data_IF_923035266182
#
_entry.id   IF_923035266182
#
_cell.length_a   1.000
_cell.length_b   1.000
_cell.length_c   1.000
_cell.angle_alpha   90.00
_cell.angle_beta   90.00
_cell.angle_gamma   90.00
#
_symmetry.space_group_name_H-M   'P 1'
#
loop_
_entity.id
_entity.type
_entity.pdbx_description
1 polymer ?
#
# COMPACT_ATOMS: atom_id res chain seq x y z
N UNK A 1 -17.24 8.00 1.47
CA UNK A 1 -16.90 8.52 0.95
C UNK A 1 -16.92 9.72 0.47
N UNK A 2 -18.01 10.53 -0.18
CA UNK A 2 -18.29 12.12 -0.73
C UNK A 2 -17.82 12.70 0.34
N UNK A 3 -18.52 12.28 1.99
CA UNK A 3 -18.40 13.16 3.09
C UNK A 3 -16.67 13.62 3.08
N UNK A 4 -15.77 12.47 2.79
CA UNK A 4 -14.52 12.57 3.28
C UNK A 4 -13.70 13.91 2.10
N UNK A 5 -14.49 13.52 1.12
CA UNK A 5 -13.89 14.77 -0.35
C UNK A 5 -14.39 16.05 0.32
N UNK A 6 -15.73 16.01 0.34
CA UNK A 6 -16.13 17.03 0.80
C UNK A 6 -15.35 18.20 1.84
N UNK A 7 -15.22 17.05 3.24
CA UNK A 7 -14.59 17.53 4.27
C UNK A 7 -13.00 17.68 3.64
N UNK A 8 -12.00 17.09 2.92
CA UNK A 8 -10.93 17.75 2.74
C UNK A 8 -10.98 18.90 1.57
N UNK A 9 -12.01 19.22 0.79
CA UNK A 9 -12.02 20.65 -0.06
C UNK A 9 -12.20 21.32 0.54
N UNK A 10 -13.46 21.07 1.55
CA UNK A 10 -13.74 22.35 2.30
C UNK A 10 -12.38 22.74 3.65
N UNK A 11 -11.57 22.17 3.98
CA UNK A 11 -10.17 22.63 4.56
C UNK A 11 -9.67 22.81 3.32
N UNK A 12 -8.85 22.62 1.79
CA UNK A 12 -8.31 23.06 0.95
C UNK A 12 -8.67 24.56 0.32
N UNK A 13 -10.30 24.79 0.31
CA UNK A 13 -10.60 25.53 0.04
C UNK A 13 -11.28 26.47 0.48
N UNK A 14 -11.22 26.53 2.30
CA UNK A 14 -11.70 27.95 2.83
C UNK A 14 -11.31 28.75 2.89
N UNK A 15 -9.89 29.23 2.09
CA UNK A 15 -10.05 30.78 1.52
C UNK A 15 -10.73 31.48 0.44
N UNK A 16 -10.10 30.40 -0.30
CA UNK A 16 -10.80 30.61 -1.78
C UNK A 16 -11.78 29.49 -2.56
N UNK A 17 -13.05 29.48 -1.98
CA UNK A 17 -13.94 27.79 -2.61
C UNK A 17 -14.20 28.06 -4.27
N UNK A 18 -13.79 28.98 -5.43
CA UNK A 18 -13.53 28.90 -6.57
C UNK A 18 -12.12 27.98 -7.29
N UNK A 19 -11.12 27.57 -5.87
CA UNK A 19 -9.55 26.99 -6.73
C UNK A 19 -10.20 25.50 -6.46
N UNK A 20 -11.53 25.02 -6.16
CA UNK A 20 -12.28 23.53 -5.91
C UNK A 20 -11.54 22.43 -6.91
N UNK A 21 -11.03 22.49 -8.02
CA UNK A 21 -10.71 22.14 -9.17
C UNK A 21 -9.28 22.36 -9.07
N UNK A 22 -8.71 22.77 -8.63
CA UNK A 22 -7.38 23.00 -8.78
C UNK A 22 -6.89 22.10 -7.49
N UNK A 23 -7.79 22.05 -6.64
CA UNK A 23 -7.45 21.40 -5.16
C UNK A 23 -7.63 20.01 -5.58
N UNK A 24 -8.55 19.25 -6.36
CA UNK A 24 -9.05 17.77 -6.24
C UNK A 24 -7.71 17.23 -6.66
N UNK A 25 -6.90 17.19 -6.92
CA UNK A 25 -5.39 16.43 -7.16
C UNK A 25 -5.06 16.22 -5.86
N UNK A 26 -4.85 17.21 -5.21
CA UNK A 26 -4.68 16.95 -3.58
C UNK A 26 -5.17 16.44 -2.44
N UNK A 27 -6.77 16.36 -2.85
CA UNK A 27 -8.19 15.59 -2.03
C UNK A 27 -7.80 13.90 -2.46
N UNK A 28 -7.75 13.84 -3.81
CA UNK A 28 -7.57 12.46 -4.49
C UNK A 28 -6.56 11.86 -3.88
N UNK A 29 -5.22 12.12 -3.78
CA UNK A 29 -3.69 12.24 -3.50
C UNK A 29 -4.04 11.93 -1.99
N UNK A 30 -4.55 12.24 -1.18
CA UNK A 30 -5.03 12.56 0.88
C UNK A 30 -5.71 11.60 0.73
N UNK A 31 -6.68 11.15 0.14
CA UNK A 31 -7.69 9.58 0.73
C UNK A 31 -7.28 8.81 -0.30
N UNK A 32 -6.73 8.49 -1.62
CA UNK A 32 -6.33 7.27 -2.06
C UNK A 32 -4.68 6.82 -1.75
N UNK A 33 -4.04 7.79 -1.08
CA UNK A 33 -2.80 7.66 -0.53
C UNK A 33 -2.45 6.96 0.64
N UNK A 34 -3.62 6.74 1.92
CA UNK A 34 -3.18 7.01 3.04
C UNK A 34 -4.13 5.41 3.12
N UNK A 35 -3.66 4.62 4.03
CA UNK A 35 -3.93 3.35 4.81
C UNK A 35 -5.60 3.02 5.13
N UNK A 36 -6.37 2.45 4.99
CA UNK A 36 -7.61 2.24 5.37
C UNK A 36 -7.43 1.53 6.90
N UNK A 37 -8.05 1.90 8.09
CA UNK A 37 -8.09 1.19 8.90
C UNK A 37 -8.44 -0.43 8.93
N UNK A 38 -9.84 -0.60 8.17
CA UNK A 38 -9.95 -2.18 7.51
C UNK A 38 -9.27 -3.05 7.12
N UNK A 39 -8.25 -2.22 6.37
CA UNK A 39 -7.45 -3.00 5.55
C UNK A 39 -6.04 -3.16 5.61
N UNK A 40 -5.17 -2.18 6.64
CA UNK A 40 -4.29 -1.69 6.56
C UNK A 40 -3.46 -1.05 5.36
N UNK A 41 -4.14 -1.02 3.79
CA UNK A 41 -3.82 -0.77 2.85
C UNK A 41 -4.62 0.35 2.61
N UNK A 42 -3.56 1.37 1.28
CA UNK A 42 -4.08 2.32 0.77
C UNK A 42 -4.88 2.42 -0.85
N UNK A 43 -5.88 2.62 -0.58
CA UNK A 43 -6.66 2.32 -2.24
C UNK A 43 -6.04 2.43 -3.46
N UNK A 44 -4.98 3.33 -3.39
CA UNK A 44 -3.50 3.33 -4.58
C UNK A 44 -2.79 1.93 -4.35
N UNK A 45 -2.75 1.50 -3.11
CA UNK A 45 -2.13 0.18 -3.12
C UNK A 45 -2.79 -0.83 -3.69
N UNK A 46 -3.97 -1.18 -3.18
CA UNK A 46 -5.06 -2.54 -3.40
C UNK A 46 -5.16 -1.85 -4.47
N UNK A 47 -5.43 -0.37 -5.56
CA UNK A 47 -5.62 -1.04 -6.99
C UNK A 47 -4.40 -1.02 -7.99
N UNK A 48 -3.76 -0.24 -7.63
CA UNK A 48 -2.29 -0.49 -8.32
C UNK A 48 -1.06 -1.42 -8.08
N UNK A 49 -1.43 -2.28 -6.65
CA UNK A 49 -0.07 -2.80 -5.76
C UNK A 49 1.10 -2.14 -5.62
N UNK A 50 0.65 -0.65 -5.74
CA UNK A 50 1.77 0.19 -4.95
C UNK A 50 1.09 1.47 -5.30
N UNK A 51 2.09 2.43 -4.20
CA UNK A 51 1.60 3.44 -4.02
C UNK A 51 1.98 4.72 -4.74
N UNK A 52 1.69 5.44 -5.63
CA UNK A 52 1.76 6.67 -6.55
C UNK A 52 3.22 7.32 -5.88
N UNK A 53 3.84 7.72 -6.29
CA UNK A 53 4.95 9.19 -5.54
C UNK A 53 3.60 10.38 -5.72
N UNK A 54 3.66 10.79 -4.39
CA UNK A 54 2.98 11.98 -4.27
C UNK A 54 3.34 13.55 -4.87
N UNK A 55 4.67 13.49 -5.55
CA UNK A 55 4.92 14.30 -6.13
C UNK A 55 6.30 13.16 -7.46
N UNK A 56 5.66 12.75 -8.84
CA UNK A 56 6.55 12.88 -9.78
C UNK A 56 7.34 14.30 -10.17
N UNK A 57 8.01 14.47 -8.71
CA UNK A 57 9.13 15.69 -9.08
C UNK A 57 10.10 15.20 -10.69
N UNK A 58 9.51 13.85 -11.19
CA UNK A 58 10.34 13.32 -12.17
C UNK A 58 9.17 12.52 -13.48
N UNK A 59 8.17 13.40 -13.58
CA UNK A 59 7.42 12.84 -14.95
C UNK A 59 7.63 14.74 -15.59
N UNK A 60 8.88 15.47 -15.10
CA UNK A 60 9.47 15.91 -16.72
C UNK A 60 9.78 14.28 -17.11
N UNK A 61 9.19 14.36 -18.09
CA UNK A 61 9.66 13.37 -19.20
C UNK A 61 10.94 12.81 -19.56
N UNK A 62 11.69 12.02 -19.31
CA UNK A 62 13.26 11.95 -19.12
C UNK A 62 13.65 11.95 -20.61
N UNK A 63 13.61 12.91 -21.19
CA UNK A 63 14.00 13.28 -22.47
C UNK A 63 14.80 12.70 -23.32
N UNK A 64 15.57 11.30 -22.45
CA UNK A 64 16.04 9.95 -23.15
C UNK A 64 15.36 8.91 -23.03
N UNK A 65 14.50 8.45 -24.11
CA UNK A 65 13.73 6.78 -24.39
C UNK A 65 14.55 5.63 -23.42
N UNK A 66 16.00 5.91 -23.72
CA UNK A 66 16.71 4.63 -23.24
C UNK A 66 16.23 4.57 -21.53
N UNK A 67 16.68 5.50 -21.07
CA UNK A 67 16.27 5.92 -19.39
C UNK A 67 14.86 5.36 -19.17
N UNK A 68 14.23 5.51 -20.08
CA UNK A 68 12.68 5.08 -19.81
C UNK A 68 12.49 3.49 -19.98
N UNK A 69 13.35 2.96 -21.07
CA UNK A 69 13.09 1.62 -21.27
C UNK A 69 13.74 0.79 -20.32
N UNK A 70 15.13 1.38 -19.67
CA UNK A 70 15.38 0.57 -18.16
C UNK A 70 14.78 0.91 -17.61
N UNK A 71 14.37 1.63 -17.12
CA UNK A 71 13.21 1.74 -15.53
C UNK A 71 12.05 1.03 -16.17
N UNK A 72 11.43 0.75 -17.04
CA UNK A 72 10.61 -0.15 -17.20
C UNK A 72 10.49 -1.50 -17.11
N UNK A 73 11.81 -2.24 -17.73
CA UNK A 73 12.48 -3.26 -17.72
C UNK A 73 12.80 -3.67 -16.28
N UNK A 74 13.40 -2.72 -15.80
CA UNK A 74 13.42 -2.53 -13.71
C UNK A 74 12.09 -3.39 -13.00
N UNK A 75 11.42 -2.21 -13.49
CA UNK A 75 10.02 -2.07 -13.14
C UNK A 75 9.37 -3.74 -13.29
N UNK A 76 9.15 -4.22 -14.22
CA UNK A 76 8.70 -5.53 -14.78
C UNK A 76 9.39 -6.62 -13.72
N UNK A 77 11.14 -6.30 -13.88
CA UNK A 77 11.50 -7.81 -13.46
C UNK A 77 11.20 -7.64 -11.81
N UNK A 78 11.17 -6.62 -11.23
CA UNK A 78 10.63 -6.13 -9.62
C UNK A 78 9.65 -6.91 -9.64
N UNK A 79 8.17 -6.66 -10.19
CA UNK A 79 7.27 -7.11 -10.00
C UNK A 79 7.42 -8.97 -10.46
N UNK A 80 7.94 -9.27 -10.89
CA UNK A 80 7.81 -11.00 -11.06
C UNK A 80 8.54 -11.55 -10.04
N UNK A 81 9.60 -10.77 -9.37
CA UNK A 81 10.56 -11.19 -8.28
C UNK A 81 9.37 -10.86 -7.58
N UNK A 82 8.47 -9.93 -7.31
CA UNK A 82 7.67 -9.77 -6.00
C UNK A 82 6.59 -11.01 -6.10
N UNK A 83 6.38 -11.24 -6.97
CA UNK A 83 5.56 -12.04 -7.13
C UNK A 83 5.99 -13.20 -6.43
N UNK A 84 7.00 -13.61 -7.42
CA UNK A 84 7.25 -15.11 -7.19
C UNK A 84 7.90 -15.14 -5.15
N UNK A 85 8.19 -14.19 -4.81
CA UNK A 85 8.22 -14.03 -3.55
C UNK A 85 6.89 -14.55 -2.52
N UNK A 86 5.95 -13.51 -2.51
CA UNK A 86 4.68 -13.90 -2.40
C UNK A 86 4.41 -15.55 -2.57
N UNK A 87 4.67 -15.70 -3.62
CA UNK A 87 4.08 -17.41 -4.13
C UNK A 87 4.75 -18.33 -3.22
N UNK A 88 6.09 -18.10 -3.07
CA UNK A 88 7.25 -18.88 -2.19
C UNK A 88 7.01 -18.84 -1.13
N UNK A 89 6.52 -17.62 -0.53
CA UNK A 89 6.57 -17.40 1.82
C UNK A 89 4.80 -17.95 1.28
N UNK A 90 3.66 -18.14 0.82
CA UNK A 90 2.49 -18.66 1.11
C UNK A 90 2.68 -20.27 0.76
N UNK A 91 3.91 -21.04 0.20
CA UNK A 91 4.06 -22.05 -0.10
C UNK A 91 4.53 -22.50 1.00
N UNK A 92 6.04 -21.82 1.48
CA UNK A 92 6.53 -22.15 3.00
C UNK A 92 5.65 -21.53 4.22
N UNK A 93 4.70 -21.00 4.08
CA UNK A 93 3.34 -20.96 5.68
C UNK A 93 2.72 -22.53 5.15
N UNK A 94 2.30 -22.57 3.98
CA UNK A 94 1.51 -24.04 3.67
C UNK A 94 2.19 -25.76 4.77
N UNK A 95 3.90 -25.63 3.76
CA UNK A 95 4.36 -26.43 4.07
C UNK A 95 4.70 -26.77 5.74
N UNK A 96 5.19 -25.14 6.55
CA UNK A 96 5.65 -25.24 7.93
C UNK A 96 4.29 -25.16 8.60
N UNK A 97 2.81 -24.78 8.03
CA UNK A 97 1.67 -25.09 8.78
C UNK A 97 1.13 -26.53 8.41
N UNK A 98 1.78 -27.26 7.43
CA UNK A 98 1.25 -29.08 7.45
C UNK A 98 2.09 -29.53 8.79
N UNK A 99 3.04 -29.29 9.73
CA UNK A 99 3.25 -30.01 10.50
C UNK A 99 2.95 -29.41 11.61
N UNK A 100 2.84 -28.12 11.93
CA UNK A 100 1.44 -27.23 12.99
C UNK A 100 0.43 -27.94 13.48
N UNK A 101 0.03 -28.08 14.53
CA UNK A 101 -0.98 -29.04 15.16
C UNK A 101 -1.89 -27.73 15.75
N UNK A 102 -2.90 -27.90 15.95
CA UNK A 102 -4.09 -26.66 16.41
C UNK A 102 -3.29 -26.38 17.84
N UNK A 103 -3.08 -25.41 18.34
CA UNK A 103 -2.57 -24.84 19.71
C UNK A 103 -3.68 -24.99 20.63
N UNK A 104 -3.11 -25.27 22.16
CA UNK A 104 -4.36 -25.36 23.41
C UNK A 104 -4.93 -23.70 23.32
N UNK A 105 -6.14 -23.87 23.68
CA UNK A 105 -7.21 -22.93 23.70
C UNK A 105 -7.36 -21.88 24.83
N UNK A 106 -6.41 -21.27 24.78
CA UNK A 106 -6.10 -19.97 26.00
C UNK A 106 -7.58 -19.45 26.28
N UNK A 107 -7.61 -19.05 27.95
CA UNK A 107 -9.02 -18.47 28.51
C UNK A 107 -7.81 -16.99 28.95
N UNK A 108 -8.89 -16.16 29.06
CA UNK A 108 -8.11 -14.64 29.28
C UNK A 108 -7.95 -14.76 30.84
N UNK A 109 -6.61 -14.12 31.53
CA UNK A 109 -6.00 -14.53 32.71
C UNK A 109 -5.27 -15.85 32.74
N UNK A 110 -5.13 -17.00 32.04
CA UNK A 110 -4.34 -17.81 31.93
C UNK A 110 -2.72 -17.44 31.50
N UNK A 111 -1.85 -17.59 32.56
CA UNK A 111 -0.40 -17.78 32.18
C UNK A 111 0.00 -18.74 31.58
N UNK A 112 1.08 -18.71 30.55
CA UNK A 112 1.62 -19.88 29.79
C UNK A 112 3.32 -18.90 29.72
N UNK A 113 4.16 -20.81 29.68
CA UNK A 113 5.42 -20.25 29.50
C UNK A 113 5.73 -20.22 27.89
N UNK A 114 6.38 -19.12 27.64
CA UNK A 114 6.96 -19.04 26.59
C UNK A 114 8.98 -19.48 26.30
N UNK A 115 9.49 -20.93 26.08
CA UNK A 115 10.42 -21.10 25.89
C UNK A 115 10.95 -20.77 24.65
N UNK A 116 11.75 -19.25 24.38
CA UNK A 116 12.61 -19.30 23.02
C UNK A 116 13.64 -19.51 23.62
N UNK A 117 14.14 -20.12 22.37
CA UNK A 117 15.48 -21.09 21.96
C UNK A 117 16.14 -19.56 20.82
N UNK A 118 17.56 -19.11 21.98
CA UNK A 118 18.66 -18.84 21.62
C UNK A 118 18.96 -19.18 20.63
#
# INVERSE_FOLDING_TARGET
>A
MNQEVETKLRILCMDDPHRWSQNLPWVELAINGLPSSATGMSPFHVVYGFQPPVFSLHQMEAQVPAAHVSARRCLRVWRQARLALCKTSATYIRNANRQRTQGPRYLVGQKVWLAAKD
#
